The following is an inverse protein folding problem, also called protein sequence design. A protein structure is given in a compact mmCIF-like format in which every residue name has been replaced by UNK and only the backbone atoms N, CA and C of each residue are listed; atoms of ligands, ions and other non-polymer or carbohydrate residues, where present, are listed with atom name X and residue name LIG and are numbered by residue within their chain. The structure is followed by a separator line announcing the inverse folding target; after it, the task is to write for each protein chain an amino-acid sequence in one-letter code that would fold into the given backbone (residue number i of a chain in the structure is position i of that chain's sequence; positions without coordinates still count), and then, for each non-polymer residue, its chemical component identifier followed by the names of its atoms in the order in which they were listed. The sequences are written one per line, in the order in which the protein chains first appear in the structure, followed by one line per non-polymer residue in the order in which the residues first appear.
data_IF_315441907323
#
_entry.id   IF_315441907323
#
_cell.length_a   1.000
_cell.length_b   1.000
_cell.length_c   1.000
_cell.angle_alpha   90.00
_cell.angle_beta   90.00
_cell.angle_gamma   90.00
#
_symmetry.space_group_name_H-M   'P 1'
#
loop_
_entity.id
_entity.type
_entity.pdbx_description
1 polymer ?
#
# COMPACT_ATOMS: atom_id res chain seq x y z
N UNK A 1 -18.21 -7.12 -24.38
CA UNK A 1 -18.87 -5.76 -23.51
C UNK A 1 -17.75 -5.02 -22.69
N UNK A 2 -17.35 -3.64 -22.72
CA UNK A 2 -17.12 -2.84 -22.29
C UNK A 2 -17.15 -2.56 -20.90
N UNK A 3 -16.55 -2.73 -19.58
CA UNK A 3 -17.36 -2.46 -18.60
C UNK A 3 -16.42 -1.12 -18.08
N UNK A 4 -16.99 0.23 -17.73
CA UNK A 4 -16.44 1.65 -17.78
C UNK A 4 -16.84 1.51 -16.21
N UNK A 5 -16.19 2.36 -15.61
CA UNK A 5 -15.59 2.44 -13.86
C UNK A 5 -14.78 3.14 -13.52
N UNK A 6 -15.58 4.03 -12.54
CA UNK A 6 -14.45 5.18 -12.27
C UNK A 6 -13.48 4.44 -10.91
N UNK A 7 -12.32 4.10 -11.33
CA UNK A 7 -11.51 3.81 -10.10
C UNK A 7 -11.19 5.96 -8.83
N UNK A 8 -10.78 5.56 -7.90
CA UNK A 8 -10.87 6.66 -7.21
C UNK A 8 -9.81 6.00 -6.15
N UNK A 9 -8.54 6.62 -6.08
CA UNK A 9 -7.63 6.91 -4.69
C UNK A 9 -7.64 7.54 -4.03
N UNK A 10 -7.73 7.48 -2.55
CA UNK A 10 -8.17 8.92 -1.28
C UNK A 10 -6.88 8.31 -0.56
N UNK A 11 -6.88 9.37 0.33
CA UNK A 11 -5.53 9.17 1.48
C UNK A 11 -5.97 10.09 2.72
N UNK A 12 -6.03 9.57 3.94
CA UNK A 12 -5.77 10.67 4.52
C UNK A 12 -4.47 10.16 5.75
N UNK A 13 -4.04 11.37 6.30
CA UNK A 13 -2.87 11.28 7.11
C UNK A 13 -3.54 11.86 8.36
N UNK A 14 -3.18 11.19 9.48
CA UNK A 14 -3.41 12.14 10.59
C UNK A 14 -2.72 12.88 10.95
N UNK A 15 -3.48 14.30 11.45
CA UNK A 15 -2.93 15.03 12.06
C UNK A 15 -1.86 14.91 13.00
N UNK A 16 -0.22 15.55 13.29
CA UNK A 16 0.76 15.58 13.44
C UNK A 16 0.87 14.74 15.45
N UNK A 17 -0.41 15.28 15.79
CA UNK A 17 -0.88 14.64 17.21
C UNK A 17 -1.76 13.94 17.86
N UNK A 18 -2.36 13.17 16.80
CA UNK A 18 -2.84 12.05 16.90
C UNK A 18 -3.08 10.94 16.67
N UNK A 19 -2.26 10.18 18.06
CA UNK A 19 -2.20 8.71 18.24
C UNK A 19 -3.16 7.98 18.59
N UNK A 20 -2.87 6.96 17.71
CA UNK A 20 -2.04 6.55 16.98
C UNK A 20 -2.24 7.21 15.41
N UNK A 21 -0.90 7.21 14.95
CA UNK A 21 -1.23 7.77 13.73
C UNK A 21 -1.50 7.13 12.27
N UNK A 22 -2.33 7.12 11.85
CA UNK A 22 -3.01 6.29 10.65
C UNK A 22 -2.72 7.05 9.07
N UNK A 23 -1.62 6.38 8.05
CA UNK A 23 -1.32 7.28 6.87
C UNK A 23 -2.82 5.95 6.56
N UNK A 24 -4.07 5.74 5.57
CA UNK A 24 -4.74 5.63 5.20
C UNK A 24 -5.25 5.35 3.63
N UNK A 25 -4.67 4.71 2.95
CA UNK A 25 -5.55 4.81 1.54
C UNK A 25 -6.15 3.85 1.33
N UNK A 26 -7.09 4.19 0.62
CA UNK A 26 -8.68 3.80 0.11
C UNK A 26 -8.81 3.71 -1.23
N UNK A 27 -9.31 2.53 -1.88
CA UNK A 27 -9.81 2.03 -3.26
C UNK A 27 -11.32 2.35 -3.51
N UNK A 28 -11.87 3.34 -4.16
CA UNK A 28 -12.91 3.50 -4.32
C UNK A 28 -13.66 3.02 -5.90
N UNK A 29 -14.80 1.90 -5.97
CA UNK A 29 -15.43 1.86 -7.22
C UNK A 29 -16.48 2.37 -7.40
N UNK A 30 -17.04 3.66 -8.47
CA UNK A 30 -18.14 4.50 -7.96
C UNK A 30 -18.93 4.74 -7.21
N UNK A 31 -17.45 5.17 -6.46
CA UNK A 31 -17.91 6.14 -5.03
C UNK A 31 -17.95 4.95 -4.11
N UNK A 32 -17.77 3.96 -3.97
CA UNK A 32 -17.82 3.30 -2.89
C UNK A 32 -16.59 2.24 -2.49
N UNK A 33 -16.20 2.17 -1.68
CA UNK A 33 -14.93 1.71 -0.89
C UNK A 33 -15.32 0.80 -1.17
N UNK A 34 -14.12 -0.02 -1.53
CA UNK A 34 -13.93 -1.35 -2.12
C UNK A 34 -13.16 -1.90 -1.07
N UNK A 35 -11.67 -1.17 -0.92
CA UNK A 35 -10.47 -1.53 0.12
C UNK A 35 -10.15 -0.41 0.52
N UNK A 36 -9.47 -0.65 2.01
CA UNK A 36 -8.67 0.86 2.36
C UNK A 36 -7.28 -0.12 3.19
N UNK A 37 -6.12 0.57 3.04
CA UNK A 37 -5.04 -0.03 3.50
C UNK A 37 -4.54 1.41 4.79
N UNK A 38 -4.49 1.05 6.00
CA UNK A 38 -3.80 1.87 6.98
C UNK A 38 -2.87 1.31 7.78
N UNK A 39 -1.60 1.96 7.79
CA UNK A 39 -0.76 2.02 8.54
C UNK A 39 -1.17 2.34 9.94
N UNK A 40 -1.10 1.52 11.17
CA UNK A 40 -1.03 1.77 12.58
C UNK A 40 0.53 2.41 13.00
N UNK A 41 1.02 3.65 13.33
CA UNK A 41 2.29 3.63 13.56
C UNK A 41 1.88 3.46 14.90
N UNK A 42 2.28 1.58 15.60
CA UNK A 42 2.43 1.11 16.73
C UNK A 42 3.53 0.31 17.09
N UNK A 43 4.94 0.35 18.15
CA UNK A 43 5.99 -0.29 18.24
C UNK A 43 7.57 0.17 17.49
N UNK A 44 7.53 -0.52 17.35
CA UNK A 44 9.46 -0.15 17.26
C UNK A 44 9.79 -0.35 15.60
N UNK A 45 8.67 -0.90 14.80
CA UNK A 45 8.89 -0.89 13.53
C UNK A 45 7.85 0.41 12.93
N UNK A 46 8.18 1.34 12.78
CA UNK A 46 7.88 2.64 12.37
C UNK A 46 7.88 2.45 10.41
N UNK A 47 6.29 2.95 10.10
CA UNK A 47 6.59 3.54 8.73
C UNK A 47 6.89 4.83 8.18
N UNK A 48 7.40 5.06 7.31
CA UNK A 48 8.27 6.82 7.15
C UNK A 48 7.40 7.26 6.00
N UNK A 49 6.35 6.70 5.45
CA UNK A 49 5.44 6.81 4.58
C UNK A 49 5.31 5.74 3.26
N UNK A 50 3.95 5.98 2.98
CA UNK A 50 3.69 5.15 1.62
C UNK A 50 3.14 6.07 0.96
N UNK A 51 3.42 5.67 -0.38
CA UNK A 51 3.79 5.90 -1.96
C UNK A 51 3.05 4.94 -2.44
N UNK A 52 2.26 5.66 -3.44
CA UNK A 52 1.26 4.79 -4.58
C UNK A 52 1.74 5.03 -5.90
N UNK A 53 1.45 4.13 -6.94
CA UNK A 53 1.58 3.89 -8.42
C UNK A 53 0.43 4.30 -9.17
N UNK A 54 -0.57 4.39 -9.93
CA UNK A 54 -1.39 3.67 -10.58
C UNK A 54 -1.21 3.55 -12.02
N UNK A 55 -0.56 2.45 -12.59
CA UNK A 55 -0.65 2.58 -13.98
C UNK A 55 -1.20 1.32 -14.82
N UNK A 56 -2.97 1.83 -15.45
CA UNK A 56 -3.72 0.53 -15.40
C UNK A 56 -2.99 -0.30 -16.56
N UNK A 57 -3.42 -1.47 -16.21
CA UNK A 57 -4.21 -2.13 -15.42
C UNK A 57 -3.50 -2.55 -13.94
N UNK A 58 -2.64 -1.76 -13.69
CA UNK A 58 -1.71 -1.87 -12.31
C UNK A 58 -1.73 -0.94 -11.48
N UNK A 59 -2.28 -1.06 -9.87
CA UNK A 59 -1.95 -0.22 -8.86
C UNK A 59 -0.87 -0.92 -7.67
N UNK A 60 0.41 -0.69 -7.77
CA UNK A 60 1.19 -0.71 -6.79
C UNK A 60 1.31 0.54 -5.61
N UNK A 61 1.31 -0.36 -4.75
CA UNK A 61 1.56 0.55 -3.02
C UNK A 61 3.06 0.12 -2.74
N UNK A 62 3.94 0.91 -2.55
CA UNK A 62 5.13 1.16 -1.58
C UNK A 62 5.29 1.73 -0.81
N UNK A 63 5.75 0.77 -0.06
CA UNK A 63 6.04 1.53 2.01
C UNK A 63 7.48 1.33 2.35
N UNK A 64 7.87 2.60 2.88
CA UNK A 64 9.05 2.81 3.24
C UNK A 64 9.17 2.57 4.59
N UNK A 65 10.21 1.61 5.14
CA UNK A 65 10.47 1.37 6.42
C UNK A 65 10.97 3.28 7.24
N UNK A 66 10.05 3.70 8.48
CA UNK A 66 10.90 4.24 9.30
C UNK A 66 12.02 3.46 10.32
N UNK A 67 13.16 4.12 10.65
CA UNK A 67 14.40 3.30 11.37
C UNK A 67 14.14 4.56 12.51
N UNK A 68 14.19 3.62 13.98
CA UNK A 68 14.39 4.51 15.03
C UNK A 68 16.16 4.66 15.54
N UNK A 69 16.39 5.66 15.66
CA UNK A 69 17.56 6.27 15.54
C UNK A 69 18.26 5.79 17.09
N UNK A 70 19.35 5.44 17.04
CA UNK A 70 19.97 4.92 17.98
C UNK A 70 21.61 4.62 17.95
N UNK A 71 22.22 4.24 18.62
CA UNK A 71 23.99 3.88 18.67
C UNK A 71 24.30 3.55 17.52
N UNK A 72 23.50 2.72 17.47
CA UNK A 72 23.91 2.28 15.81
C UNK A 72 24.70 2.82 14.65
N UNK A 73 25.93 2.03 14.17
CA UNK A 73 26.70 3.42 13.01
C UNK A 73 26.54 3.00 11.80
N UNK A 74 24.93 2.07 11.25
CA UNK A 74 24.42 1.92 10.14
C UNK A 74 22.79 0.90 10.34
N UNK A 75 22.34 1.00 9.18
CA UNK A 75 21.10 0.50 9.37
C UNK A 75 20.85 -0.17 8.02
N UNK A 76 19.88 -1.07 7.77
CA UNK A 76 19.64 -1.92 6.60
C UNK A 76 17.75 -1.86 6.08
N UNK A 77 18.08 -0.28 6.33
CA UNK A 77 16.48 0.01 6.16
C UNK A 77 15.94 -1.06 4.52
N UNK A 78 14.35 -0.70 3.92
CA UNK A 78 13.74 -1.07 3.11
C UNK A 78 12.64 -0.69 2.77
N UNK A 79 12.30 -0.68 1.55
CA UNK A 79 11.11 0.04 0.70
C UNK A 79 10.43 -1.85 0.07
N UNK A 80 9.16 -1.89 0.81
CA UNK A 80 8.63 -2.64 0.02
C UNK A 80 7.91 -2.38 -1.01
N UNK A 81 7.58 -3.18 -2.22
CA UNK A 81 6.54 -2.84 -3.34
C UNK A 81 5.57 -4.34 -3.64
N UNK A 82 3.88 -3.53 -3.54
CA UNK A 82 3.31 -4.89 -3.65
C UNK A 82 2.26 -4.42 -4.94
N UNK A 83 2.39 -4.76 -5.44
CA UNK A 83 1.90 -4.44 -7.38
C UNK A 83 0.67 -5.61 -7.26
N UNK A 84 -0.31 -5.18 -7.69
CA UNK A 84 -1.27 -5.90 -8.10
C UNK A 84 -2.10 -5.30 -9.04
N UNK A 85 -2.48 -6.51 -10.12
CA UNK A 85 -2.75 -6.25 -11.45
C UNK A 85 -4.59 -6.29 -11.33
N UNK A 86 -5.33 -5.45 -12.13
CA UNK A 86 -6.67 -5.51 -12.39
C UNK A 86 -7.24 -6.76 -12.80
N UNK A 87 -7.98 -8.04 -12.57
CA UNK A 87 -8.48 -8.70 -13.15
C UNK A 87 -10.11 -8.75 -13.16
N UNK A 88 -11.16 -8.72 -14.18
CA UNK A 88 -12.29 -8.79 -13.91
C UNK A 88 -12.77 -7.88 -13.13
N UNK A 89 -12.21 -7.17 -12.71
CA UNK A 89 -12.85 -5.61 -11.86
C UNK A 89 -11.96 -5.93 -10.23
N UNK A 90 -11.61 -6.87 -10.59
CA UNK A 90 -11.04 -7.32 -8.98
C UNK A 90 -9.35 -6.97 -8.65
N UNK A 91 -8.56 -6.51 -7.54
CA UNK A 91 -6.93 -6.38 -7.57
C UNK A 91 -6.51 -7.88 -7.32
N UNK A 92 -6.11 -8.53 -7.59
CA UNK A 92 -4.96 -9.18 -7.51
C UNK A 92 -3.50 -9.32 -7.16
N UNK A 93 -3.13 -9.50 -6.29
CA UNK A 93 -1.40 -9.62 -5.87
C UNK A 93 -0.40 -10.37 -7.67
N UNK A 94 -0.02 -9.50 -8.36
CA UNK A 94 0.74 -9.35 -9.31
C UNK A 94 2.32 -9.46 -9.15
N UNK A 95 2.65 -8.81 -8.11
CA UNK A 95 4.42 -8.88 -7.60
C UNK A 95 4.66 -8.42 -6.20
N UNK A 96 5.34 -8.93 -5.46
CA UNK A 96 5.76 -8.71 -4.01
C UNK A 96 7.12 -8.92 -4.19
N UNK A 97 7.84 -7.51 -4.04
CA UNK A 97 8.98 -6.86 -3.95
C UNK A 97 9.88 -6.44 -3.67
N UNK A 98 11.24 -6.73 -2.43
CA UNK A 98 12.14 -5.65 -1.58
C UNK A 98 12.95 -4.95 -2.13
N UNK A 99 13.20 -3.48 -2.02
CA UNK A 99 14.15 -3.17 -2.09
C UNK A 99 15.30 -2.97 -0.66
N UNK A 100 16.56 -3.74 -0.56
CA UNK A 100 16.96 -3.02 0.74
C UNK A 100 18.26 -2.54 0.23
N UNK A 101 18.27 -1.39 0.96
CA UNK A 101 19.44 0.14 1.58
C UNK A 101 20.29 -0.06 2.63
N UNK A 102 21.74 0.14 2.54
CA UNK A 102 22.66 0.41 3.74
C UNK A 102 22.23 2.07 3.87
N UNK A 103 22.39 2.53 5.14
CA UNK A 103 22.08 3.51 5.52
C UNK A 103 22.63 3.84 6.87
N UNK A 104 23.99 4.99 6.96
CA UNK A 104 24.37 5.17 8.47
C UNK A 104 23.74 6.41 8.92
N UNK A 105 22.77 7.13 8.60
CA UNK A 105 21.81 7.78 9.49
C UNK A 105 20.71 7.13 9.42
N UNK A 106 19.51 7.23 10.71
CA UNK A 106 18.51 6.76 10.52
C UNK A 106 17.49 7.95 9.72
N UNK A 107 17.36 9.04 9.06
CA UNK A 107 16.77 9.64 8.14
C UNK A 107 17.50 8.93 6.93
N UNK A 108 17.42 8.27 6.79
CA UNK A 108 17.13 7.64 5.46
C UNK A 108 16.54 7.98 4.23
N UNK A 109 17.18 7.70 3.21
CA UNK A 109 16.11 8.02 2.01
C UNK A 109 16.92 7.73 0.91
N UNK A 110 16.12 7.27 -0.65
CA UNK A 110 16.38 6.75 -1.58
C UNK A 110 18.15 7.39 -2.47
N UNK A 111 18.07 8.69 -2.18
CA UNK A 111 19.08 9.20 -2.67
C UNK A 111 20.79 9.94 -1.82
N UNK A 112 20.00 9.37 -0.91
CA UNK A 112 21.03 9.32 0.69
C UNK A 112 21.95 7.85 0.89
N UNK A 113 21.17 7.00 0.42
CA UNK A 113 21.82 5.37 0.88
C UNK A 113 21.76 4.60 -0.02
N UNK A 114 22.87 3.39 -0.07
CA UNK A 114 23.44 2.97 -1.21
C UNK A 114 22.42 1.89 -1.27
N UNK A 115 21.96 1.16 -2.36
CA UNK A 115 20.88 0.43 -2.81
C UNK A 115 21.96 -1.15 -2.94
N UNK A 116 21.66 -2.31 -1.77
CA UNK A 116 22.14 -2.95 -1.63
C UNK A 116 22.06 -4.25 -2.73
N UNK A 117 20.55 -4.46 -2.94
CA UNK A 117 19.61 -5.25 -3.36
C UNK A 117 18.04 -5.39 -3.81
N UNK A 118 17.68 -5.85 -4.90
CA UNK A 118 16.48 -6.21 -4.77
C UNK A 118 15.42 -7.77 -4.55
N UNK A 119 14.97 -8.15 -3.72
CA UNK A 119 14.31 -8.83 -3.53
C UNK A 119 13.23 -9.49 -4.25
N UNK A 120 12.37 -10.38 -4.73
CA UNK A 120 11.16 -10.53 -5.25
C UNK A 120 11.01 -11.85 -4.95
N UNK A 121 9.83 -11.62 -3.69
CA UNK A 121 9.66 -12.53 -3.12
C UNK A 121 8.38 -13.59 -3.79
N UNK A 122 7.53 -12.88 -4.59
CA UNK A 122 6.05 -13.34 -5.09
C UNK A 122 6.19 -12.34 -6.29
N UNK A 123 6.17 -13.69 -7.68
CA UNK A 123 5.12 -12.83 -8.91
C UNK A 123 4.80 -13.96 -9.37
N UNK A 124 3.16 -13.13 -9.70
CA UNK A 124 2.78 -14.01 -10.09
C UNK A 124 2.60 -15.44 -11.41
N UNK A 125 3.33 -14.50 -12.31
CA UNK A 125 3.82 -15.29 -13.72
C UNK A 125 4.37 -16.08 -13.92
N UNK A 126 5.54 -16.32 -12.20
CA UNK A 126 6.84 -17.48 -12.31
C UNK A 126 5.96 -18.18 -11.19
N UNK A 127 5.02 -17.52 -10.22
CA UNK A 127 5.05 -18.66 -8.59
C UNK A 127 3.47 -19.22 -9.01
N UNK A 128 2.60 -18.54 -9.91
CA UNK A 128 1.24 -19.30 -9.93
C UNK A 128 0.90 -18.43 -11.68
N UNK A 129 1.57 -19.54 -11.86
CA UNK A 129 1.09 -18.91 -13.91
C UNK A 129 0.06 -19.90 -14.23
N UNK A 130 -0.64 -20.40 -14.03
CA UNK A 130 -2.30 -20.88 -14.41
C UNK A 130 -3.00 -20.09 -13.48
N UNK A 131 -2.70 -19.19 -12.45
CA UNK A 131 -3.54 -18.38 -11.74
C UNK A 131 -4.52 -18.81 -11.09
N UNK A 132 -4.22 -20.52 -10.55
CA UNK A 132 -5.08 -21.34 -9.57
C UNK A 132 -5.15 -21.01 -7.95
N UNK A 133 -4.18 -20.22 -7.32
CA UNK A 133 -4.00 -19.42 -6.42
C UNK A 133 -3.73 -17.97 -6.34
N UNK A 134 -4.74 -16.96 -7.40
CA UNK A 134 -4.80 -15.79 -7.54
C UNK A 134 -4.43 -15.40 -5.89
N UNK A 135 -3.96 -14.59 -5.62
CA UNK A 135 -3.99 -14.04 -3.64
C UNK A 135 -4.39 -12.75 -3.85
N UNK A 136 -6.17 -12.70 -3.76
CA UNK A 136 -6.72 -11.56 -4.03
C UNK A 136 -6.11 -10.14 -3.16
N UNK A 137 -6.34 -8.90 -3.29
CA UNK A 137 -5.75 -7.84 -2.76
C UNK A 137 -6.69 -8.07 -1.30
N UNK A 138 -7.33 -8.25 -1.29
CA UNK A 138 -8.25 -8.26 0.25
C UNK A 138 -7.49 -9.95 1.20
N UNK A 139 -7.07 -10.83 0.40
CA UNK A 139 -6.61 -12.15 1.07
C UNK A 139 -5.13 -11.49 1.53
N UNK A 140 -4.62 -10.27 0.81
CA UNK A 140 -3.13 -10.29 0.76
C UNK A 140 -3.50 -9.20 2.10
N UNK A 141 -4.40 -8.31 1.96
CA UNK A 141 -4.18 -7.39 3.30
C UNK A 141 -4.29 -8.12 4.23
N UNK A 142 -5.77 -9.09 4.81
CA UNK A 142 -5.77 -9.48 5.84
C UNK A 142 -4.66 -10.52 6.79
N UNK A 143 -3.96 -10.93 5.98
CA UNK A 143 -2.88 -11.94 6.54
C UNK A 143 -1.31 -11.26 6.11
N UNK A 144 -1.18 -9.92 5.82
CA UNK A 144 0.03 -8.87 6.18
C UNK A 144 0.41 -9.19 7.80
N UNK A 145 1.78 -9.65 8.16
CA UNK A 145 2.08 -9.28 9.30
C UNK A 145 2.30 -8.29 10.09
N UNK A 146 1.07 -8.16 11.09
CA UNK A 146 0.49 -6.66 12.16
C UNK A 146 1.43 -5.51 11.47
N UNK A 147 0.53 -4.65 11.18
CA UNK A 147 0.32 -3.53 10.72
C UNK A 147 -1.15 -3.17 10.48
N UNK A 148 -2.15 -3.53 11.35
CA UNK A 148 -3.55 -3.55 10.91
C UNK A 148 -4.25 -2.69 9.96
N UNK A 149 -3.77 -3.38 8.87
CA UNK A 149 -4.43 -2.79 7.00
C UNK A 149 -5.73 -3.10 6.99
N UNK A 150 -6.10 -4.74 7.85
CA UNK A 150 -7.66 -5.64 7.49
C UNK A 150 -8.52 -4.66 8.48
N UNK A 151 -8.18 -4.18 9.48
CA UNK A 151 -8.75 -3.80 10.59
C UNK A 151 -10.83 -3.76 10.17
N UNK A 152 -11.92 -4.38 10.44
CA UNK A 152 -12.94 -3.65 9.66
C UNK A 152 -13.65 -2.60 10.62
N UNK A 153 -13.28 -2.32 11.92
CA UNK A 153 -13.49 -0.81 12.34
C UNK A 153 -12.87 0.49 11.70
N UNK A 154 -11.53 -0.19 11.47
CA UNK A 154 -10.88 0.84 10.41
C UNK A 154 -11.52 1.25 8.82
N UNK A 155 -11.34 0.22 8.20
CA UNK A 155 -12.85 0.71 7.03
C UNK A 155 -14.20 1.38 7.55
N UNK A 156 -14.85 1.44 8.83
CA UNK A 156 -15.82 2.21 9.22
C UNK A 156 -15.17 3.31 9.72
N UNK A 157 -14.13 3.36 9.97
CA UNK A 157 -13.38 5.05 10.20
C UNK A 157 -13.52 5.37 9.08
N UNK A 158 -12.57 4.90 8.28
CA UNK A 158 -12.39 5.60 7.08
C UNK A 158 -13.66 5.91 6.26
N UNK A 159 -14.49 5.13 6.13
CA UNK A 159 -16.11 5.71 5.55
C UNK A 159 -16.74 6.67 6.44
N UNK A 160 -16.41 6.75 7.71
CA UNK A 160 -17.07 8.07 8.23
C UNK A 160 -16.63 8.92 8.53
N UNK A 161 -14.98 9.14 8.49
CA UNK A 161 -13.84 9.96 8.65
C UNK A 161 -13.81 10.91 7.17
N UNK A 162 -13.35 9.84 5.98
CA UNK A 162 -13.03 10.27 4.80
C UNK A 162 -14.32 10.80 3.79
N UNK A 163 -15.87 9.86 4.00
CA UNK A 163 -16.68 10.24 3.21
C UNK A 163 -18.12 11.34 3.86
N UNK A 164 -18.05 10.94 5.24
CA UNK A 164 -19.32 11.84 5.99
C UNK A 164 -18.71 12.78 6.12
N UNK A 165 -16.82 12.90 7.03
CA UNK A 165 -16.43 14.52 7.54
C UNK A 165 -15.67 14.80 6.38
N UNK A 166 -15.61 14.18 5.09
CA UNK A 166 -14.48 14.91 4.07
C UNK A 166 -12.90 15.06 4.42
N UNK A 167 -12.59 14.49 5.02
CA UNK A 167 -11.16 14.22 5.86
C UNK A 167 -10.21 14.07 5.02
N UNK A 168 -10.15 13.20 3.96
CA UNK A 168 -9.47 12.91 3.16
C UNK A 168 -9.11 13.13 1.92
N UNK A 169 -7.93 13.79 1.65
CA UNK A 169 -7.90 14.08 -0.04
C UNK A 169 -7.89 13.01 -1.38
N UNK A 170 -8.56 13.53 -1.98
CA UNK A 170 -8.50 12.59 -3.41
C UNK A 170 -7.02 12.77 -3.89
N UNK A 171 -6.38 11.76 -4.49
CA UNK A 171 -4.89 11.81 -5.09
C UNK A 171 -4.73 11.40 -6.51
N UNK A 172 -5.91 10.48 -6.57
CA UNK A 172 -5.89 9.69 -8.49
C UNK A 172 -7.54 9.69 -8.77
N UNK A 173 -7.96 9.75 -10.25
CA UNK A 173 -9.36 9.51 -10.06
C UNK A 173 -8.85 9.04 -11.96
N UNK A 174 -8.96 7.45 -11.90
CA UNK A 174 -8.88 7.21 -13.38
C UNK A 174 -10.31 6.35 -13.99
N UNK A 175 -10.33 6.67 -15.42
CA UNK A 175 -10.99 5.86 -15.90
C UNK A 175 -10.78 4.48 -16.75
N UNK A 176 -11.23 3.43 -15.95
CA UNK A 176 -10.69 2.21 -16.40
C UNK A 176 -11.47 1.30 -17.01
N UNK A 177 -10.87 1.13 -18.01
CA UNK A 177 -11.78 0.97 -19.79
C UNK A 177 -11.44 -0.80 -19.42
N UNK A 178 -12.37 -2.07 -18.99
CA UNK A 178 -11.95 -3.42 -19.01
C UNK A 178 -12.56 -4.27 -19.80
N UNK A 179 -11.86 -4.49 -21.13
CA UNK A 179 -12.53 -4.99 -22.39
C UNK A 179 -12.46 -6.48 -22.27
N UNK A 180 -13.99 -7.25 -21.84
CA UNK A 180 -14.37 -8.49 -21.06
C UNK A 180 -13.99 -9.30 -22.56
#
# INVERSE_FOLDING_TARGET
MSILFILEIWIRDSPPNEFPYHSCLGILRQGQLQRAFCMEQRGYYTYQSTSHTFKSPFFTLSIKQDLKCGSQSYYTPHIDYYTFGLIEGQFYLHQYSREVFYATDCDWDRGNSEHLMTQIFYRQSRDDPEGKHKISMQDFVDNMPRGDFGNQALKARMQESCFQKGLCRRVKQDRVIQRL
#
